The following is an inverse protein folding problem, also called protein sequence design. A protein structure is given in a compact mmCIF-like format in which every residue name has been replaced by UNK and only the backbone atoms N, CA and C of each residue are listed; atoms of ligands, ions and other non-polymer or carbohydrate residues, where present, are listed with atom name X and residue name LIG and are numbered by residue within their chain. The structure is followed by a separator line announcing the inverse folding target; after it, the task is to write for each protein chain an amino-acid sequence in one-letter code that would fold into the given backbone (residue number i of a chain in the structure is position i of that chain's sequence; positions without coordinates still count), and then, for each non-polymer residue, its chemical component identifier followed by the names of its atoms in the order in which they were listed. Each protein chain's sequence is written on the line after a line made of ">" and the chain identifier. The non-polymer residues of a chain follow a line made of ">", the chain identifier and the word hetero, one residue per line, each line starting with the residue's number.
data_IF_087966166555
#
_entry.id   IF_087966166555
#
_cell.length_a   1.000
_cell.length_b   1.000
_cell.length_c   1.000
_cell.angle_alpha   90.00
_cell.angle_beta   90.00
_cell.angle_gamma   90.00
#
_symmetry.space_group_name_H-M   'P 1'
#
loop_
_entity.id
_entity.type
_entity.pdbx_description
1 polymer ?
#
# COMPACT_ATOMS: atom_id res chain seq x y z
N UNK A 1 -17.89 20.46 -5.63
CA UNK A 1 -18.84 20.01 -4.43
C UNK A 1 -18.81 19.21 -3.52
N UNK A 2 -18.33 19.33 -2.50
CA UNK A 2 -18.16 18.60 -1.23
C UNK A 2 -19.54 18.14 -0.49
N UNK A 3 -18.74 16.98 -0.60
CA UNK A 3 -20.02 15.96 0.46
C UNK A 3 -19.66 15.18 1.83
N UNK A 4 -20.39 15.93 2.73
CA UNK A 4 -19.63 15.37 4.21
C UNK A 4 -20.19 14.27 4.65
N UNK A 5 -19.21 13.02 5.15
CA UNK A 5 -20.06 11.87 5.16
C UNK A 5 -20.19 11.42 6.89
N UNK A 6 -21.05 11.47 7.34
CA UNK A 6 -21.04 11.16 8.88
C UNK A 6 -19.96 10.14 9.37
N UNK A 7 -19.36 10.37 10.04
CA UNK A 7 -17.97 9.63 11.42
C UNK A 7 -18.73 7.82 11.10
N UNK A 8 -20.04 7.73 11.76
CA UNK A 8 -20.51 6.18 11.93
C UNK A 8 -20.68 5.28 11.09
N UNK A 9 -20.62 5.61 9.33
CA UNK A 9 -20.16 5.56 7.73
C UNK A 9 -18.66 4.47 8.17
N UNK A 10 -17.44 4.90 9.26
CA UNK A 10 -15.78 4.35 9.02
C UNK A 10 -15.62 4.49 7.79
N UNK A 11 -15.42 5.47 7.37
CA UNK A 11 -15.11 5.71 6.48
C UNK A 11 -13.36 6.49 6.75
N UNK A 12 -12.07 5.71 6.41
CA UNK A 12 -11.40 6.31 6.62
C UNK A 12 -10.97 7.51 5.63
N UNK A 13 -10.64 8.99 6.90
CA UNK A 13 -9.85 9.83 6.12
C UNK A 13 -8.84 9.99 4.84
N UNK A 14 -8.12 9.25 5.57
CA UNK A 14 -6.38 9.39 4.89
C UNK A 14 -6.53 8.71 3.48
N UNK A 15 -7.40 8.38 2.81
CA UNK A 15 -7.23 7.13 1.81
C UNK A 15 -7.98 8.06 0.52
N UNK A 16 -7.53 7.87 -0.95
CA UNK A 16 -7.83 8.04 -1.95
C UNK A 16 -9.46 7.30 -2.15
N UNK A 17 -9.97 7.88 -3.09
CA UNK A 17 -11.10 7.24 -3.53
C UNK A 17 -11.61 7.88 -5.21
N UNK A 18 -11.81 6.67 -5.68
CA UNK A 18 -12.46 7.20 -7.08
C UNK A 18 -13.84 7.05 -7.01
N UNK A 19 -14.48 7.81 -8.14
CA UNK A 19 -15.53 7.57 -8.06
C UNK A 19 -16.08 7.34 -9.43
N UNK A 20 -17.49 6.23 -9.41
CA UNK A 20 -17.80 5.85 -10.20
C UNK A 20 -19.61 5.81 -10.43
N UNK A 21 -20.09 6.17 -12.00
CA UNK A 21 -21.31 6.39 -12.03
C UNK A 21 -22.05 4.82 -12.13
N UNK A 22 -23.03 4.15 -11.18
CA UNK A 22 -23.79 2.92 -11.85
C UNK A 22 -24.59 3.27 -12.77
N UNK A 23 -25.22 2.37 -13.32
CA UNK A 23 -26.71 2.08 -14.49
C UNK A 23 -27.55 2.50 -13.86
N UNK A 24 -28.09 2.54 -12.77
CA UNK A 24 -29.03 2.96 -12.05
C UNK A 24 -28.65 4.37 -11.66
N UNK A 25 -27.97 4.89 -11.72
CA UNK A 25 -27.33 6.51 -11.55
C UNK A 25 -26.66 6.73 -9.74
N UNK A 26 -26.49 5.82 -9.56
CA UNK A 26 -25.71 5.78 -8.17
C UNK A 26 -24.29 6.31 -8.17
N UNK A 27 -24.05 6.71 -7.45
CA UNK A 27 -22.34 6.93 -7.51
C UNK A 27 -21.98 6.21 -6.36
N UNK A 28 -21.31 5.64 -6.62
CA UNK A 28 -20.28 5.08 -5.66
C UNK A 28 -18.78 5.14 -5.44
N UNK A 29 -18.41 5.59 -4.67
CA UNK A 29 -17.24 5.73 -3.42
C UNK A 29 -16.54 4.54 -3.47
N UNK A 30 -15.03 4.19 -4.21
CA UNK A 30 -14.37 3.08 -3.54
C UNK A 30 -13.64 3.20 -3.11
N UNK A 31 -12.64 2.78 -1.92
CA UNK A 31 -11.21 3.00 -1.25
C UNK A 31 -9.99 3.19 -2.64
N UNK A 32 -9.32 3.64 -2.62
CA UNK A 32 -8.30 3.27 -3.82
C UNK A 32 -7.53 1.95 -2.90
N UNK A 33 -7.51 0.96 -3.46
CA UNK A 33 -6.29 -0.07 -2.80
C UNK A 33 -5.46 0.71 -3.42
N UNK A 34 -3.99 0.80 -1.89
CA UNK A 34 -2.92 1.19 -2.18
C UNK A 34 -2.06 0.10 -2.96
N UNK A 35 -2.31 0.75 -4.22
CA UNK A 35 -0.87 0.26 -5.24
C UNK A 35 0.51 -0.04 -4.37
N UNK A 36 0.61 -1.36 -4.22
CA UNK A 36 2.02 -1.75 -3.41
C UNK A 36 2.81 -1.26 -4.81
N UNK A 37 3.95 -0.12 -4.56
CA UNK A 37 4.38 0.30 -5.19
C UNK A 37 5.71 -0.65 -5.45
N UNK A 38 5.94 -1.34 -4.14
CA UNK A 38 6.67 -3.24 -4.34
C UNK A 38 5.66 -4.35 -5.02
N UNK A 39 5.74 -3.91 -6.38
CA UNK A 39 5.35 -4.65 -6.90
C UNK A 39 5.33 -6.50 -6.87
N UNK A 40 4.78 -6.86 -6.63
CA UNK A 40 4.40 -8.51 -6.00
C UNK A 40 5.68 -9.06 -6.90
N UNK A 41 6.34 -9.14 -8.26
CA UNK A 41 7.86 -9.50 -8.64
C UNK A 41 9.20 -8.72 -7.94
N UNK A 42 8.76 -7.60 -7.13
CA UNK A 42 10.01 -6.98 -6.32
C UNK A 42 11.05 -7.72 -5.91
N UNK A 43 12.20 -8.14 -6.34
CA UNK A 43 12.97 -9.21 -6.08
C UNK A 43 13.86 -8.01 -5.32
N UNK A 44 14.13 -7.92 -4.34
CA UNK A 44 14.63 -7.75 -2.77
C UNK A 44 16.02 -8.03 -3.20
N UNK A 45 16.66 -9.23 -3.18
CA UNK A 45 18.18 -9.97 -3.55
C UNK A 45 18.38 -8.92 -5.15
N UNK A 46 17.77 -8.47 -6.08
CA UNK A 46 18.14 -7.73 -6.98
C UNK A 46 18.22 -6.06 -6.59
N UNK A 47 17.64 -6.33 -5.98
CA UNK A 47 17.39 -4.53 -5.22
C UNK A 47 18.88 -4.34 -4.63
N UNK A 48 19.15 -4.99 -3.66
CA UNK A 48 20.26 -5.42 -2.67
C UNK A 48 21.11 -5.38 -3.61
N UNK A 49 21.55 -6.19 -4.87
CA UNK A 49 22.93 -6.22 -5.65
C UNK A 49 22.96 -5.02 -6.61
N UNK A 50 21.68 -4.18 -7.28
CA UNK A 50 21.74 -2.99 -7.54
C UNK A 50 22.17 -2.02 -7.12
N UNK A 51 21.76 -1.80 -5.44
CA UNK A 51 22.41 -0.83 -5.00
C UNK A 51 24.10 -1.23 -4.06
N UNK A 52 24.42 -2.28 -4.62
CA UNK A 52 26.14 -2.23 -4.33
C UNK A 52 26.04 -3.17 -2.64
N UNK A 53 24.98 -3.55 -1.98
CA UNK A 53 24.42 -3.85 -0.46
C UNK A 53 25.09 -5.79 -0.87
N UNK A 54 26.64 -5.30 -0.66
CA UNK A 54 27.07 -6.57 -0.29
C UNK A 54 27.09 -7.35 1.11
N UNK A 55 26.09 -8.44 0.95
CA UNK A 55 26.19 -9.26 1.90
C UNK A 55 27.23 -9.49 2.35
N UNK A 56 27.70 -8.62 4.04
CA UNK A 56 29.00 -8.86 4.11
C UNK A 56 28.95 -10.20 5.78
N UNK A 57 28.45 -11.16 4.99
CA UNK A 57 27.93 -12.59 5.77
C UNK A 57 28.98 -12.66 6.85
N UNK A 58 29.52 -11.97 7.90
CA UNK A 58 29.70 -11.76 9.28
C UNK A 58 28.66 -11.99 10.01
N UNK A 59 28.29 -12.98 10.51
CA UNK A 59 26.99 -12.83 11.32
C UNK A 59 27.17 -11.99 12.55
N UNK A 60 27.08 -11.07 12.31
CA UNK A 60 27.15 -10.32 13.54
C UNK A 60 25.79 -10.12 13.73
N UNK A 61 25.37 -10.69 14.28
CA UNK A 61 24.54 -10.95 15.79
C UNK A 61 23.99 -12.34 15.80
N UNK A 62 24.50 -12.89 17.62
CA UNK A 62 24.24 -13.86 18.31
C UNK A 62 22.41 -13.80 18.85
N UNK A 63 21.53 -13.39 18.08
CA UNK A 63 20.26 -12.51 18.59
C UNK A 63 19.09 -12.87 18.09
N UNK A 64 19.18 -14.67 18.47
CA UNK A 64 17.30 -15.17 18.08
C UNK A 64 16.32 -13.69 18.11
N UNK A 65 16.30 -13.51 17.01
CA UNK A 65 14.60 -12.71 17.21
C UNK A 65 13.31 -13.97 16.45
N UNK A 66 12.64 -14.02 17.60
CA UNK A 66 11.42 -14.81 17.22
C UNK A 66 10.71 -14.01 17.11
#
# INVERSE_FOLDING_TARGET
>A
MTLTVPVSFGVPSDKAYHIELLTDGTIAYHPDKPQNIFDTDFDFSKAMKDMGIHDNGKLTGKENVW
#
